data_IF_462160872002
#
_entry.id   IF_462160872002
#
_cell.length_a   1.000
_cell.length_b   1.000
_cell.length_c   1.000
_cell.angle_alpha   90.00
_cell.angle_beta   90.00
_cell.angle_gamma   90.00
#
_symmetry.space_group_name_H-M   'P 1'
#
loop_
_entity.id
_entity.type
_entity.pdbx_description
1 polymer ?
#
# COMPACT_ATOMS: atom_id res chain seq x y z
N UNK A 1 -82.49 81.42 -104.92
CA UNK A 1 -83.53 81.47 -103.70
C UNK A 1 -83.82 80.27 -102.90
N UNK A 2 -83.62 78.85 -103.26
CA UNK A 2 -83.49 77.29 -102.42
C UNK A 2 -82.12 77.38 -102.10
N UNK A 3 -80.99 77.79 -101.95
CA UNK A 3 -79.90 77.81 -101.36
C UNK A 3 -79.78 77.87 -100.04
N UNK A 4 -80.53 79.42 -99.43
CA UNK A 4 -80.79 80.18 -98.62
C UNK A 4 -81.67 79.53 -97.70
N UNK A 5 -82.60 79.16 -98.14
CA UNK A 5 -83.21 78.25 -97.21
C UNK A 5 -82.99 76.76 -96.32
N UNK A 6 -82.19 76.35 -97.26
CA UNK A 6 -81.65 75.01 -96.55
C UNK A 6 -80.54 75.28 -95.14
N UNK A 7 -79.87 76.28 -95.74
CA UNK A 7 -79.11 76.96 -94.77
C UNK A 7 -79.34 77.25 -93.94
N UNK A 8 -80.10 77.92 -93.62
CA UNK A 8 -81.01 78.46 -92.68
C UNK A 8 -81.66 77.19 -91.70
N UNK A 9 -82.21 76.25 -92.12
CA UNK A 9 -83.00 75.11 -91.70
C UNK A 9 -81.43 74.04 -91.27
N UNK A 10 -80.45 73.92 -91.52
CA UNK A 10 -80.05 72.85 -91.02
C UNK A 10 -79.01 73.91 -89.71
N UNK A 11 -79.02 75.24 -90.07
CA UNK A 11 -77.95 76.27 -88.44
C UNK A 11 -79.31 75.91 -87.04
N UNK A 12 -81.05 75.95 -87.50
CA UNK A 12 -81.84 75.52 -86.67
C UNK A 12 -81.79 73.88 -85.86
N UNK A 13 -81.27 73.44 -87.05
CA UNK A 13 -81.58 72.05 -86.44
C UNK A 13 -79.74 71.75 -85.44
N UNK A 14 -79.02 72.07 -86.00
CA UNK A 14 -77.82 72.24 -85.38
C UNK A 14 -78.14 72.69 -84.08
N UNK A 15 -78.98 74.19 -83.07
CA UNK A 15 -79.01 74.68 -82.66
C UNK A 15 -79.99 74.10 -81.22
N UNK A 16 -81.24 73.32 -81.67
CA UNK A 16 -81.73 72.69 -81.22
C UNK A 16 -80.93 71.37 -80.65
N UNK A 17 -80.11 71.14 -81.29
CA UNK A 17 -79.35 69.69 -81.28
C UNK A 17 -78.16 70.12 -79.90
N UNK A 18 -77.70 71.15 -80.13
CA UNK A 18 -76.74 72.32 -79.20
C UNK A 18 -77.27 72.29 -77.99
N UNK A 19 -78.24 72.90 -78.15
CA UNK A 19 -79.20 73.15 -76.57
C UNK A 19 -79.80 71.88 -75.98
N UNK A 20 -79.69 70.89 -76.92
CA UNK A 20 -80.43 69.26 -76.11
C UNK A 20 -79.05 68.86 -75.51
N UNK A 21 -77.88 69.02 -76.74
CA UNK A 21 -76.79 68.26 -75.71
C UNK A 21 -75.80 69.22 -75.07
N UNK A 22 -76.29 70.47 -74.31
CA UNK A 22 -75.99 71.37 -73.47
C UNK A 22 -76.65 70.81 -71.70
N UNK A 23 -78.33 70.38 -72.72
CA UNK A 23 -79.23 69.95 -71.23
C UNK A 23 -78.46 68.90 -70.89
N UNK A 24 -78.23 67.51 -72.19
CA UNK A 24 -77.87 66.56 -71.39
C UNK A 24 -76.62 66.68 -70.55
N UNK A 25 -75.32 67.75 -71.22
CA UNK A 25 -74.05 68.08 -70.48
C UNK A 25 -74.47 68.58 -69.26
N UNK A 26 -75.51 68.99 -68.67
CA UNK A 26 -75.93 69.80 -67.67
C UNK A 26 -76.43 68.42 -66.38
N UNK A 27 -76.96 67.63 -67.12
CA UNK A 27 -77.70 66.39 -66.68
C UNK A 27 -76.78 65.60 -66.01
N UNK A 28 -75.95 64.95 -66.85
CA UNK A 28 -74.43 64.55 -66.83
C UNK A 28 -73.55 64.97 -65.73
N UNK A 29 -73.13 66.33 -65.58
CA UNK A 29 -72.39 66.78 -64.52
C UNK A 29 -73.25 66.92 -63.05
N UNK A 30 -74.46 66.74 -62.89
CA UNK A 30 -75.51 66.85 -61.93
C UNK A 30 -75.12 64.99 -61.28
N UNK A 31 -75.26 64.22 -61.93
CA UNK A 31 -75.23 63.02 -61.57
C UNK A 31 -73.76 62.30 -60.99
N UNK A 32 -72.77 63.69 -62.47
CA UNK A 32 -71.43 62.85 -61.45
C UNK A 32 -70.82 63.29 -60.65
N UNK A 33 -71.37 64.60 -60.17
CA UNK A 33 -71.35 65.17 -58.56
C UNK A 33 -72.05 64.18 -57.81
N UNK A 34 -73.24 64.03 -57.88
CA UNK A 34 -74.07 62.68 -56.95
C UNK A 34 -73.16 61.41 -56.62
N UNK A 35 -72.64 60.80 -57.92
CA UNK A 35 -72.08 59.73 -57.85
C UNK A 35 -70.47 59.85 -57.39
N UNK A 36 -70.26 61.57 -57.59
CA UNK A 36 -68.87 61.35 -56.25
C UNK A 36 -69.50 62.25 -54.82
N UNK A 37 -70.63 62.49 -54.57
CA UNK A 37 -70.72 62.54 -53.22
C UNK A 37 -71.04 61.10 -52.49
N UNK A 38 -71.80 60.14 -53.22
CA UNK A 38 -72.18 58.60 -53.01
C UNK A 38 -70.41 58.04 -52.74
N UNK A 39 -69.90 58.21 -53.49
CA UNK A 39 -68.04 57.80 -53.48
C UNK A 39 -67.12 57.85 -52.22
N UNK A 40 -67.48 59.41 -51.59
CA UNK A 40 -67.09 60.11 -50.41
C UNK A 40 -68.10 59.09 -49.87
N UNK A 41 -69.27 59.38 -49.44
CA UNK A 41 -70.26 58.36 -48.50
C UNK A 41 -69.74 57.19 -48.31
N UNK A 42 -69.27 56.08 -49.35
CA UNK A 42 -69.06 55.05 -49.11
C UNK A 42 -67.02 54.63 -48.66
N UNK A 43 -66.21 55.83 -49.03
CA UNK A 43 -65.07 55.95 -48.71
C UNK A 43 -65.12 56.06 -47.52
N UNK A 44 -66.23 57.24 -46.69
CA UNK A 44 -66.24 57.45 -45.28
C UNK A 44 -66.67 56.30 -44.65
N UNK A 45 -67.71 55.70 -44.76
CA UNK A 45 -68.32 54.68 -44.20
C UNK A 45 -67.17 53.68 -44.65
N UNK A 46 -66.55 53.38 -45.40
CA UNK A 46 -65.43 52.02 -45.34
C UNK A 46 -64.50 52.52 -44.22
N UNK A 47 -63.68 53.76 -44.12
CA UNK A 47 -63.02 54.41 -43.14
C UNK A 47 -63.37 54.16 -41.43
N UNK A 48 -64.42 54.58 -41.57
CA UNK A 48 -65.09 54.45 -40.05
C UNK A 48 -65.57 52.76 -39.49
N UNK A 49 -65.62 52.00 -40.86
CA UNK A 49 -65.56 50.33 -40.60
C UNK A 49 -64.17 50.14 -40.13
N UNK A 50 -62.84 50.24 -40.70
CA UNK A 50 -61.84 50.24 -40.59
C UNK A 50 -61.34 50.67 -39.21
N UNK A 51 -61.81 51.87 -38.83
CA UNK A 51 -61.07 52.92 -37.56
C UNK A 51 -61.58 51.86 -36.60
N UNK A 52 -63.32 51.24 -36.48
CA UNK A 52 -63.63 50.27 -35.38
C UNK A 52 -63.39 49.19 -35.48
N UNK A 53 -62.87 48.35 -36.19
CA UNK A 53 -62.14 47.62 -36.58
C UNK A 53 -60.65 46.99 -36.24
N UNK A 54 -60.13 48.18 -36.38
CA UNK A 54 -58.72 48.33 -35.49
C UNK A 54 -58.65 48.83 -34.19
N UNK A 55 -60.02 49.61 -33.77
CA UNK A 55 -60.31 49.91 -32.30
C UNK A 55 -60.69 48.49 -31.47
N UNK A 56 -61.19 48.01 -32.14
CA UNK A 56 -62.01 46.83 -31.47
C UNK A 56 -60.65 45.71 -31.39
N UNK A 57 -59.84 45.78 -32.03
CA UNK A 57 -58.43 44.77 -32.52
C UNK A 57 -57.52 45.18 -31.61
N UNK A 58 -57.45 46.63 -30.92
CA UNK A 58 -56.83 47.34 -29.86
C UNK A 58 -57.04 46.80 -28.55
N UNK A 59 -58.91 47.07 -28.36
CA UNK A 59 -59.10 46.51 -27.26
C UNK A 59 -59.04 44.92 -27.03
N UNK A 60 -59.11 44.65 -27.94
CA UNK A 60 -58.98 42.96 -27.69
C UNK A 60 -57.95 42.62 -27.41
N UNK A 61 -56.59 43.18 -27.46
CA UNK A 61 -55.31 42.76 -27.82
C UNK A 61 -54.95 43.26 -26.04
N UNK A 62 -55.35 43.97 -25.74
CA UNK A 62 -55.16 44.94 -23.97
C UNK A 62 -55.70 43.92 -23.56
N UNK A 63 -56.87 43.37 -23.58
CA UNK A 63 -57.64 42.94 -22.75
C UNK A 63 -57.03 41.28 -22.77
N UNK A 64 -56.85 40.88 -23.57
CA UNK A 64 -55.39 39.24 -24.08
C UNK A 64 -54.51 39.47 -22.73
N UNK A 65 -53.68 40.68 -23.30
CA UNK A 65 -52.89 41.03 -22.53
C UNK A 65 -52.70 41.32 -21.01
N UNK A 66 -53.62 41.71 -20.38
CA UNK A 66 -54.32 41.50 -18.92
C UNK A 66 -54.41 40.29 -18.30
N UNK A 67 -55.50 39.75 -19.66
CA UNK A 67 -55.69 38.25 -18.77
C UNK A 67 -54.67 37.25 -19.04
N UNK A 68 -53.53 37.43 -19.87
CA UNK A 68 -52.10 36.65 -19.84
C UNK A 68 -51.20 36.90 -19.36
N UNK A 69 -51.01 38.64 -18.23
CA UNK A 69 -50.74 38.96 -17.27
C UNK A 69 -51.05 38.17 -15.74
N UNK A 70 -52.52 38.31 -16.25
CA UNK A 70 -53.00 37.79 -14.79
C UNK A 70 -52.60 36.37 -14.30
N UNK A 71 -52.95 35.86 -15.53
CA UNK A 71 -52.65 34.24 -15.32
C UNK A 71 -50.86 34.01 -15.36
N UNK A 72 -50.45 34.48 -15.97
CA UNK A 72 -48.82 34.13 -15.13
C UNK A 72 -48.37 34.54 -13.89
N UNK A 73 -48.83 36.06 -13.65
CA UNK A 73 -48.83 36.17 -11.99
C UNK A 73 -49.39 35.26 -11.55
N UNK A 74 -50.52 34.67 -11.44
CA UNK A 74 -51.19 33.70 -10.32
C UNK A 74 -50.19 32.66 -10.49
N UNK A 75 -49.72 31.80 -11.44
CA UNK A 75 -49.06 30.79 -12.03
C UNK A 75 -47.79 31.34 -11.26
N UNK A 76 -47.00 32.44 -11.45
CA UNK A 76 -46.15 32.56 -10.72
C UNK A 76 -45.92 32.54 -8.78
N UNK A 77 -47.19 33.26 -8.01
CA UNK A 77 -47.35 33.35 -6.52
C UNK A 77 -47.49 31.43 -6.69
N UNK A 78 -48.51 30.76 -7.51
CA UNK A 78 -48.45 29.49 -6.79
C UNK A 78 -47.42 28.64 -6.56
N UNK A 79 -46.72 29.12 -7.89
CA UNK A 79 -45.26 28.31 -7.64
C UNK A 79 -44.33 28.61 -6.75
N UNK A 80 -44.27 30.38 -6.49
CA UNK A 80 -43.74 30.48 -5.21
C UNK A 80 -44.02 30.27 -3.55
N UNK A 81 -45.40 30.22 -3.75
CA UNK A 81 -46.29 29.64 -2.48
C UNK A 81 -45.51 28.11 -2.01
N UNK A 82 -45.59 27.21 -3.31
CA UNK A 82 -45.29 25.75 -3.30
C UNK A 82 -43.85 25.31 -2.76
N UNK A 83 -42.99 26.39 -3.85
CA UNK A 83 -41.55 26.46 -3.15
C UNK A 83 -41.16 26.74 -1.87
N UNK A 84 -42.11 27.86 -1.34
CA UNK A 84 -41.71 28.44 -0.07
C UNK A 84 -42.10 27.59 0.92
N UNK A 85 -43.35 26.83 0.55
CA UNK A 85 -43.80 25.66 1.65
C UNK A 85 -43.10 24.56 1.58
N UNK A 86 -42.22 23.89 0.69
CA UNK A 86 -41.12 22.35 0.31
C UNK A 86 -40.29 23.14 0.81
N UNK A 87 -39.91 24.52 0.71
CA UNK A 87 -38.51 24.63 1.44
C UNK A 87 -38.36 24.93 3.18
N UNK A 88 -39.67 25.46 4.02
CA UNK A 88 -39.72 25.38 4.92
C UNK A 88 -40.02 23.83 5.67
N UNK A 89 -40.54 23.00 4.71
CA UNK A 89 -40.93 21.59 4.75
C UNK A 89 -39.28 20.74 5.16
N UNK A 90 -38.35 21.24 4.30
CA UNK A 90 -37.19 20.50 4.05
C UNK A 90 -36.27 20.85 5.44
N UNK A 91 -36.33 22.36 5.80
CA UNK A 91 -35.37 22.82 6.91
C UNK A 91 -36.08 22.10 8.42
N UNK A 92 -37.30 22.12 8.57
CA UNK A 92 -37.86 20.92 9.49
C UNK A 92 -37.38 19.83 9.42
N UNK A 93 -37.60 18.96 8.37
CA UNK A 93 -36.54 17.60 8.53
C UNK A 93 -35.85 17.72 8.86
N UNK A 94 -34.63 18.56 8.24
CA UNK A 94 -33.12 18.51 8.89
C UNK A 94 -32.66 19.10 10.10
N UNK A 95 -33.98 19.88 10.68
CA UNK A 95 -33.92 19.80 12.06
C UNK A 95 -34.23 19.00 12.52
N UNK A 96 -35.40 18.25 12.55
CA UNK A 96 -35.75 16.83 12.92
C UNK A 96 -34.45 16.19 13.39
N UNK A 97 -33.68 16.02 12.04
CA UNK A 97 -32.47 15.18 11.86
C UNK A 97 -31.40 15.46 12.75
N UNK A 98 -31.00 16.96 12.67
CA UNK A 98 -29.96 17.50 13.46
C UNK A 98 -30.34 17.37 14.91
N UNK A 99 -31.50 17.27 15.83
CA UNK A 99 -32.08 17.00 16.87
C UNK A 99 -32.09 15.71 17.09
N UNK A 100 -32.61 14.70 16.42
CA UNK A 100 -32.84 12.91 16.77
C UNK A 100 -31.12 13.13 16.86
N UNK A 101 -29.98 13.08 16.09
CA UNK A 101 -28.80 12.73 16.07
C UNK A 101 -28.39 13.55 16.92
N UNK A 102 -28.93 14.55 17.97
CA UNK A 102 -27.89 15.00 19.27
C UNK A 102 -28.79 14.21 20.30
N UNK A 103 -30.27 14.00 19.96
CA UNK A 103 -30.74 12.74 21.20
C UNK A 103 -29.44 11.71 21.12
N UNK A 104 -29.61 11.04 20.10
CA UNK A 104 -28.66 9.60 19.96
C UNK A 104 -27.58 10.12 20.63
N UNK A 105 -26.64 11.19 20.28
CA UNK A 105 -25.57 11.32 20.52
C UNK A 105 -25.24 11.85 22.63
N UNK A 106 -26.33 12.08 22.88
CA UNK A 106 -26.12 12.71 24.66
C UNK A 106 -26.41 11.25 25.03
N UNK A 107 -27.57 10.67 24.63
CA UNK A 107 -27.49 8.87 24.81
C UNK A 107 -26.63 8.08 25.02
N UNK A 108 -25.66 8.18 24.00
CA UNK A 108 -24.19 7.30 24.36
C UNK A 108 -23.47 8.23 25.55
N UNK A 109 -23.71 9.21 25.63
CA UNK A 109 -22.57 10.14 25.97
C UNK A 109 -23.11 10.07 27.68
N UNK A 110 -24.23 9.69 28.21
CA UNK A 110 -25.15 9.22 29.18
C UNK A 110 -24.52 8.04 29.80
N UNK A 111 -24.65 6.94 28.65
CA UNK A 111 -24.50 5.01 28.80
C UNK A 111 -22.90 5.16 29.19
N UNK A 112 -22.20 5.99 28.65
CA UNK A 112 -20.96 5.75 29.11
C UNK A 112 -20.56 6.40 29.95
N UNK A 113 -21.11 7.25 30.86
CA UNK A 113 -21.06 8.03 31.90
C UNK A 113 -21.17 7.10 33.15
N UNK A 114 -21.79 6.20 32.81
CA UNK A 114 -22.62 4.82 33.56
C UNK A 114 -21.19 4.15 34.68
N UNK A 115 -21.44 4.25 35.83
CA UNK A 115 -20.19 4.14 37.07
C UNK A 115 -20.41 2.24 37.12
N UNK A 116 -21.50 2.13 36.38
CA UNK A 116 -21.27 0.39 36.69
C UNK A 116 -20.52 0.02 35.39
N UNK A 117 -20.35 0.17 34.59
CA UNK A 117 -19.06 -0.58 33.42
C UNK A 117 -18.08 -0.61 33.59
N UNK A 118 -17.78 -1.96 33.42
CA UNK A 118 -16.26 -1.99 33.58
C UNK A 118 -15.28 -1.03 32.51
N UNK A 119 -13.90 -1.35 32.68
CA UNK A 119 -13.21 -0.64 31.73
C UNK A 119 -13.19 -1.15 30.31
N UNK A 120 -12.99 -2.36 30.06
CA UNK A 120 -13.30 -2.59 28.63
C UNK A 120 -14.89 -2.27 27.69
N UNK A 121 -15.83 -2.43 28.78
CA UNK A 121 -16.88 -2.01 28.31
C UNK A 121 -17.45 -1.18 27.52
N UNK A 122 -16.36 0.30 28.53
CA UNK A 122 -16.81 1.76 28.30
C UNK A 122 -15.76 1.73 26.58
N UNK A 123 -14.45 1.25 27.15
CA UNK A 123 -13.59 1.47 25.50
C UNK A 123 -14.37 0.81 24.01
N UNK A 124 -15.20 -0.70 24.29
CA UNK A 124 -15.83 -0.69 23.69
C UNK A 124 -17.14 0.37 22.66
N UNK A 125 -17.72 0.82 23.95
CA UNK A 125 -18.63 1.60 23.92
C UNK A 125 -18.34 2.93 23.36
N UNK A 126 -17.12 3.62 23.62
CA UNK A 126 -16.50 5.02 23.34
C UNK A 126 -15.88 4.61 22.01
N UNK A 127 -15.54 3.29 21.26
CA UNK A 127 -14.93 2.94 19.82
C UNK A 127 -15.88 3.04 19.00
N UNK A 128 -17.29 2.45 19.39
CA UNK A 128 -18.73 2.58 19.07
C UNK A 128 -19.16 3.52 18.53
N UNK A 129 -19.17 4.56 19.72
CA UNK A 129 -19.60 5.55 19.54
C UNK A 129 -18.73 6.68 18.75
N UNK A 130 -17.72 6.86 18.99
CA UNK A 130 -16.99 7.61 18.14
C UNK A 130 -16.70 7.19 16.69
N UNK A 131 -17.35 6.23 16.16
CA UNK A 131 -17.19 5.89 14.83
C UNK A 131 -18.64 6.26 14.35
N UNK A 132 -19.93 6.27 15.29
CA UNK A 132 -21.17 7.16 15.13
C UNK A 132 -20.90 8.55 14.70
N UNK A 133 -20.22 8.93 16.04
CA UNK A 133 -19.91 10.27 15.73
C UNK A 133 -18.57 11.17 15.95
N UNK A 134 -17.68 10.96 15.19
CA UNK A 134 -16.16 11.05 15.12
C UNK A 134 -16.08 12.58 14.93
N UNK A 135 -16.76 13.31 15.00
CA UNK A 135 -16.26 14.83 15.14
C UNK A 135 -16.65 15.44 16.92
N UNK A 136 -17.55 13.93 17.66
CA UNK A 136 -17.80 14.56 19.05
C UNK A 136 -16.83 14.56 20.22
N UNK A 137 -16.10 15.38 20.26
CA UNK A 137 -15.06 15.69 21.37
C UNK A 137 -14.99 15.48 22.80
N UNK A 138 -16.01 15.47 23.40
CA UNK A 138 -16.59 14.77 24.71
C UNK A 138 -16.29 13.06 24.24
N UNK A 139 -16.88 12.89 23.60
CA UNK A 139 -16.44 11.38 23.70
C UNK A 139 -14.90 10.73 23.49
N UNK A 140 -14.24 11.46 22.50
CA UNK A 140 -12.85 11.63 21.95
C UNK A 140 -11.76 11.61 23.65
N UNK A 141 -12.36 13.06 24.37
CA UNK A 141 -12.03 13.27 25.65
C UNK A 141 -12.21 12.26 26.85
N UNK A 142 -13.32 11.44 26.42
CA UNK A 142 -13.53 10.48 27.46
C UNK A 142 -12.58 8.86 27.24
N UNK A 143 -12.33 8.95 25.74
CA UNK A 143 -11.66 7.82 25.40
C UNK A 143 -10.14 7.74 25.45
N UNK A 144 -9.76 9.46 25.69
CA UNK A 144 -8.56 9.97 26.10
C UNK A 144 -7.96 9.73 27.39
N UNK A 145 -8.89 10.09 28.52
CA UNK A 145 -9.06 9.89 29.92
C UNK A 145 -8.81 8.25 29.79
N UNK A 146 -10.17 7.34 29.70
CA UNK A 146 -9.98 5.81 29.91
C UNK A 146 -8.96 5.29 29.77
N UNK A 147 -7.92 5.36 28.46
CA UNK A 147 -6.78 5.26 28.27
C UNK A 147 -5.67 6.09 29.02
N UNK A 148 -5.79 6.22 28.71
CA UNK A 148 -4.39 7.39 30.06
C UNK A 148 -3.92 6.46 31.22
N UNK A 149 -3.87 5.78 32.10
CA UNK A 149 -3.77 4.55 33.26
C UNK A 149 -2.93 4.05 32.19
N UNK A 150 -3.56 3.13 31.14
CA UNK A 150 -2.93 1.98 30.43
C UNK A 150 -1.35 2.59 29.46
N UNK A 151 -1.78 4.19 29.53
CA UNK A 151 -0.32 4.75 29.04
C UNK A 151 1.10 4.93 30.03
N UNK A 152 0.50 4.96 31.18
CA UNK A 152 1.54 5.07 32.41
C UNK A 152 1.85 3.54 33.13
N UNK A 153 0.78 2.74 33.43
CA UNK A 153 0.84 1.72 34.79
C UNK A 153 0.79 0.76 33.78
N UNK A 154 1.26 0.47 32.74
CA UNK A 154 0.90 -1.24 31.97
C UNK A 154 2.60 -1.62 31.29
N UNK A 155 2.18 -2.86 30.80
CA UNK A 155 3.37 -3.44 30.16
C UNK A 155 3.81 -2.31 28.96
N UNK A 156 4.65 -3.15 28.53
CA UNK A 156 5.39 -2.28 27.07
C UNK A 156 4.64 -2.48 25.96
N UNK A 157 3.62 -4.13 26.03
CA UNK A 157 3.13 -3.76 24.57
C UNK A 157 1.46 -3.32 24.75
N UNK A 158 1.36 -3.37 25.90
CA UNK A 158 0.12 -2.28 25.91
C UNK A 158 -0.19 -0.63 26.12
N UNK A 159 1.12 -0.28 26.61
CA UNK A 159 1.47 1.07 26.12
C UNK A 159 1.92 0.93 25.03
N UNK A 160 2.34 0.77 23.87
CA UNK A 160 2.39 0.51 22.43
C UNK A 160 0.95 0.34 21.56
N UNK A 161 0.49 -0.44 22.33
CA UNK A 161 -1.25 -0.50 21.84
C UNK A 161 -2.03 0.67 21.74
N UNK A 162 -1.88 1.22 23.35
CA UNK A 162 -2.93 2.26 23.58
C UNK A 162 -2.43 3.70 22.91
N UNK A 163 -0.91 3.86 22.69
CA UNK A 163 -0.41 4.41 21.93
C UNK A 163 -1.05 4.75 20.41
N UNK A 164 -0.62 3.20 19.79
CA UNK A 164 -1.69 3.31 18.34
C UNK A 164 -2.85 3.72 18.62
N UNK A 165 -3.83 3.57 19.80
CA UNK A 165 -5.00 3.55 19.51
C UNK A 165 -5.61 5.35 19.60
N UNK A 166 -4.89 5.87 20.69
CA UNK A 166 -4.56 7.36 21.19
C UNK A 166 -4.38 8.10 19.40
N UNK A 167 -3.42 7.75 18.55
CA UNK A 167 -2.87 8.40 17.48
C UNK A 167 -4.57 8.25 16.72
N UNK A 168 -4.96 7.22 16.16
CA UNK A 168 -6.00 6.66 15.31
C UNK A 168 -7.30 7.61 16.07
N UNK A 169 -7.03 7.40 17.15
CA UNK A 169 -8.44 8.50 17.94
C UNK A 169 -8.05 9.97 17.66
N UNK A 170 -7.19 10.67 17.51
CA UNK A 170 -6.63 11.77 17.64
C UNK A 170 -6.65 12.39 16.03
N UNK A 171 -6.32 11.33 15.22
CA UNK A 171 -6.39 11.61 13.70
C UNK A 171 -8.03 11.40 13.27
N UNK A 172 -8.70 10.48 13.81
CA UNK A 172 -10.25 10.90 13.13
C UNK A 172 -10.85 11.89 13.91
N UNK A 173 -11.01 12.49 14.76
CA UNK A 173 -11.09 13.72 15.57
C UNK A 173 -10.67 14.83 14.82
N UNK A 174 -8.94 15.41 14.21
CA UNK A 174 -8.90 16.17 14.04
C UNK A 174 -9.66 15.90 11.98
N UNK A 175 -9.66 14.66 11.48
CA UNK A 175 -10.34 14.57 9.92
C UNK A 175 -11.72 14.88 10.23
N UNK A 176 -12.67 15.12 11.09
CA UNK A 176 -14.14 15.50 11.52
C UNK A 176 -14.59 16.41 12.29
N UNK A 177 -13.44 17.14 12.64
CA UNK A 177 -14.08 18.20 13.87
C UNK A 177 -14.37 19.86 13.40
N UNK A 178 -15.01 20.55 14.00
CA UNK A 178 -15.44 21.45 13.58
C UNK A 178 -14.52 23.01 13.83
N UNK A 179 -14.75 23.65 12.38
CA UNK A 179 -13.84 24.84 12.53
C UNK A 179 -13.31 25.47 13.75
N UNK A 180 -14.44 25.04 14.49
CA UNK A 180 -14.22 26.05 15.88
C UNK A 180 -13.16 25.12 16.96
N UNK A 181 -13.32 23.62 16.96
CA UNK A 181 -12.30 22.74 17.95
C UNK A 181 -10.93 22.35 16.79
N UNK A 182 -10.45 22.63 16.03
CA UNK A 182 -9.56 22.13 14.93
C UNK A 182 -8.23 22.51 15.62
N UNK A 183 -8.18 23.84 16.24
CA UNK A 183 -7.07 23.80 17.17
C UNK A 183 -6.91 23.52 18.16
N UNK A 184 -7.72 22.52 18.88
CA UNK A 184 -7.69 21.75 20.23
C UNK A 184 -7.58 20.26 19.28
N UNK A 185 -8.26 19.74 18.43
CA UNK A 185 -7.94 18.19 17.77
C UNK A 185 -6.42 18.64 17.48
N UNK A 186 -6.01 19.42 16.57
CA UNK A 186 -4.70 19.46 15.89
C UNK A 186 -3.38 19.76 17.11
N UNK A 187 -3.47 19.82 18.65
CA UNK A 187 -2.99 20.17 19.59
C UNK A 187 -3.20 18.57 20.53
N UNK A 188 -4.35 17.94 20.37
CA UNK A 188 -4.17 16.71 20.80
C UNK A 188 -3.66 15.54 19.73
N UNK A 189 -3.70 15.58 18.27
CA UNK A 189 -3.16 14.91 17.40
C UNK A 189 -1.53 14.58 18.03
N UNK A 190 -1.18 16.05 17.56
CA UNK A 190 0.35 16.25 17.78
C UNK A 190 1.20 15.74 19.36
N UNK A 191 0.21 16.22 20.31
CA UNK A 191 0.40 15.46 21.54
C UNK A 191 0.89 13.62 21.64
N UNK A 192 -0.44 12.97 21.12
CA UNK A 192 -0.79 12.33 21.03
C UNK A 192 0.23 11.21 20.11
N UNK A 193 1.00 11.59 19.17
CA UNK A 193 1.78 11.44 17.81
C UNK A 193 3.02 11.46 18.24
N UNK A 194 3.73 12.38 19.38
CA UNK A 194 4.94 12.70 19.82
C UNK A 194 5.24 11.44 20.72
N UNK A 195 4.11 11.07 22.20
CA UNK A 195 4.00 10.40 22.83
C UNK A 195 4.10 8.60 22.11
N UNK A 196 3.20 8.73 21.13
CA UNK A 196 3.83 7.33 20.20
C UNK A 196 5.11 7.56 19.54
N UNK A 197 5.67 8.48 18.89
CA UNK A 197 6.94 8.20 18.66
C UNK A 197 7.75 8.13 19.83
N UNK A 198 8.29 8.65 20.46
CA UNK A 198 8.86 8.85 21.88
C UNK A 198 8.78 7.22 22.57
N UNK A 199 7.77 6.62 22.52
CA UNK A 199 7.78 5.11 23.03
C UNK A 199 7.98 3.98 22.00
N UNK A 200 7.70 4.41 20.59
CA UNK A 200 8.46 3.77 19.94
C UNK A 200 9.93 3.67 19.17
N UNK A 201 10.37 4.80 19.70
CA UNK A 201 12.00 5.14 19.72
C UNK A 201 12.75 4.48 20.82
N UNK A 202 11.79 4.30 22.09
CA UNK A 202 12.93 3.63 23.22
C UNK A 202 12.61 2.45 23.36
N UNK A 203 11.23 1.73 22.18
CA UNK A 203 11.27 0.62 22.22
C UNK A 203 12.68 -0.03 21.20
N UNK A 204 12.28 0.56 20.24
CA UNK A 204 13.74 0.50 19.38
C UNK A 204 15.10 0.27 20.01
N UNK A 205 15.60 1.39 20.71
CA UNK A 205 16.61 1.35 21.42
C UNK A 205 17.06 0.10 22.24
N UNK A 206 15.72 -0.13 22.96
CA UNK A 206 16.38 -1.23 23.68
C UNK A 206 16.48 -2.68 23.34
N UNK A 207 15.51 -2.78 22.33
CA UNK A 207 15.98 -3.81 20.73
C UNK A 207 17.55 -3.90 20.58
N UNK A 208 17.49 -2.68 19.96
CA UNK A 208 19.08 -2.50 20.20
C UNK A 208 20.18 -2.37 20.71
N UNK A 209 20.01 -2.22 22.11
CA UNK A 209 20.81 -2.64 23.22
C UNK A 209 20.71 -3.72 23.77
N UNK A 210 19.58 -4.97 23.66
CA UNK A 210 19.38 -6.37 23.67
C UNK A 210 20.54 -6.97 22.67
N UNK A 211 20.35 -6.49 20.89
CA UNK A 211 21.67 -6.95 20.29
C UNK A 211 22.56 -7.02 20.52
N UNK A 212 23.10 -5.68 21.03
CA UNK A 212 24.48 -5.27 21.24
C UNK A 212 24.48 -6.33 22.22
N UNK A 213 24.40 -6.62 23.34
CA UNK A 213 25.05 -7.12 24.45
C UNK A 213 25.14 -8.49 24.07
N UNK A 214 24.10 -9.11 23.08
CA UNK A 214 24.28 -10.76 22.53
C UNK A 214 25.53 -10.54 21.74
N UNK A 215 25.72 -9.38 20.63
CA UNK A 215 26.86 -9.59 20.14
C UNK A 215 28.55 -9.42 20.74
N UNK A 216 28.06 -8.55 21.81
CA UNK A 216 29.17 -8.51 22.86
C UNK A 216 29.37 -9.96 23.19
N UNK A 217 28.39 -10.99 23.75
CA UNK A 217 28.01 -12.32 24.77
C UNK A 217 29.10 -13.05 23.31
N UNK A 218 28.84 -13.11 22.00
CA UNK A 218 29.61 -13.89 20.92
C UNK A 218 30.77 -13.64 20.64
N UNK A 219 31.07 -11.92 20.67
CA UNK A 219 32.71 -11.33 20.35
C UNK A 219 33.70 -12.16 21.69
N UNK A 220 33.18 -12.02 22.71
CA UNK A 220 33.72 -12.52 23.93
C UNK A 220 33.51 -14.21 23.91
N UNK A 221 32.84 -15.33 23.44
CA UNK A 221 32.61 -16.16 23.06
C UNK A 221 34.17 -16.46 22.24
N UNK A 222 33.82 -16.04 20.57
CA UNK A 222 34.82 -16.61 19.88
C UNK A 222 36.56 -16.17 20.27
N UNK A 223 36.38 -15.03 21.32
CA UNK A 223 37.92 -14.54 21.55
C UNK A 223 38.14 -15.63 22.79
N UNK A 224 37.49 -16.12 23.51
CA UNK A 224 37.68 -17.41 24.35
C UNK A 224 37.93 -18.68 23.42
N UNK A 225 37.14 -19.11 22.31
CA UNK A 225 37.43 -20.29 21.63
C UNK A 225 38.24 -20.04 20.71
N UNK A 226 39.14 -19.01 20.00
CA UNK A 226 40.76 -18.56 19.71
C UNK A 226 42.00 -19.02 20.79
N UNK A 227 41.09 -18.95 21.98
CA UNK A 227 42.35 -19.39 23.00
C UNK A 227 42.45 -20.78 23.55
N UNK A 228 41.21 -21.21 23.25
CA UNK A 228 40.74 -22.58 23.43
C UNK A 228 40.21 -23.90 22.50
N UNK A 229 40.90 -23.78 21.46
CA UNK A 229 39.91 -24.24 20.08
C UNK A 229 39.12 -25.45 20.22
N UNK A 230 39.68 -26.70 21.31
CA UNK A 230 38.69 -27.55 21.07
C UNK A 230 37.98 -27.80 22.51
N UNK A 231 37.46 -26.83 22.63
CA UNK A 231 36.54 -26.73 23.56
C UNK A 231 35.09 -26.20 23.20
N UNK A 232 34.56 -27.88 23.12
CA UNK A 232 33.20 -27.94 22.31
C UNK A 232 32.09 -27.16 23.23
N UNK A 233 32.13 -26.76 24.57
CA UNK A 233 31.20 -25.93 24.89
C UNK A 233 31.85 -24.48 24.74
N UNK A 234 32.48 -24.23 24.06
CA UNK A 234 32.11 -22.58 23.66
C UNK A 234 31.48 -22.44 22.43
N UNK A 235 31.75 -23.62 21.70
CA UNK A 235 31.27 -23.87 19.90
C UNK A 235 29.73 -23.76 20.20
N UNK A 236 29.30 -24.76 21.54
CA UNK A 236 27.89 -24.70 21.55
C UNK A 236 27.31 -23.39 22.04
N UNK A 237 28.05 -22.97 22.92
CA UNK A 237 27.67 -21.17 22.94
C UNK A 237 27.73 -20.51 22.01
N UNK A 238 28.60 -20.42 21.02
CA UNK A 238 28.44 -19.63 20.08
C UNK A 238 27.36 -20.05 18.84
N UNK A 239 26.97 -20.79 18.61
CA UNK A 239 25.89 -21.41 18.16
C UNK A 239 24.33 -21.37 18.36
N UNK A 240 24.74 -21.42 20.32
CA UNK A 240 23.03 -20.66 20.77
C UNK A 240 22.48 -19.41 20.78
N UNK A 241 24.10 -18.57 20.65
CA UNK A 241 24.05 -17.07 20.60
C UNK A 241 23.22 -16.47 19.44
N UNK A 242 24.11 -17.25 18.48
CA UNK A 242 23.72 -16.80 16.64
C UNK A 242 22.57 -16.90 16.85
N UNK A 243 22.11 -18.26 16.81
CA UNK A 243 20.79 -18.51 16.81
C UNK A 243 20.32 -17.74 17.49
N UNK A 244 20.01 -16.86 18.38
CA UNK A 244 18.97 -16.21 19.11
C UNK A 244 19.41 -14.72 18.63
N UNK A 245 20.10 -14.21 17.28
CA UNK A 245 20.09 -12.86 17.24
C UNK A 245 19.20 -13.07 16.29
N UNK A 246 18.63 -11.14 17.07
CA UNK A 246 17.32 -10.70 15.49
C UNK A 246 17.98 -9.93 14.36
N UNK A 247 18.85 -11.04 13.10
CA UNK A 247 19.15 -10.16 11.93
C UNK A 247 18.34 -9.61 11.78
N UNK A 248 16.85 -9.36 11.64
CA UNK A 248 16.27 -8.30 11.03
C UNK A 248 16.52 -6.70 11.37
N UNK A 249 16.83 -6.88 12.91
CA UNK A 249 16.97 -5.98 13.85
C UNK A 249 18.30 -5.68 13.14
N UNK A 250 19.21 -6.57 13.60
CA UNK A 250 20.69 -5.91 12.82
C UNK A 250 20.87 -5.20 11.78
N UNK A 251 20.39 -6.01 10.71
CA UNK A 251 20.02 -5.42 9.03
C UNK A 251 20.15 -3.98 9.49
N UNK A 252 19.32 -3.51 10.29
CA UNK A 252 18.62 -1.93 10.47
C UNK A 252 19.58 -1.29 10.62
N UNK A 253 20.63 -1.44 11.75
CA UNK A 253 21.72 -1.29 11.95
C UNK A 253 23.18 -1.19 11.08
N UNK A 254 23.65 -0.25 10.63
CA UNK A 254 24.84 -0.50 9.74
C UNK A 254 25.91 -0.63 11.16
N UNK A 255 26.04 -0.17 12.20
CA UNK A 255 27.12 -0.41 12.95
C UNK A 255 27.21 -1.94 13.60
N UNK A 256 25.52 -2.11 14.05
CA UNK A 256 25.89 -3.90 14.98
C UNK A 256 25.83 -4.80 13.36
N UNK A 257 25.26 -4.68 12.19
CA UNK A 257 25.89 -5.19 11.00
C UNK A 257 27.39 -5.55 10.67
N UNK A 258 28.06 -4.42 10.60
CA UNK A 258 29.29 -4.44 10.46
C UNK A 258 29.89 -5.22 11.43
N UNK A 259 29.90 -5.59 12.40
CA UNK A 259 30.16 -6.05 13.67
C UNK A 259 30.01 -7.46 13.61
N UNK A 260 29.04 -7.88 13.37
CA UNK A 260 28.38 -9.37 13.48
C UNK A 260 29.26 -9.80 12.25
N UNK A 261 29.65 -9.05 11.36
CA UNK A 261 30.23 -9.43 9.83
C UNK A 261 31.77 -10.09 10.16
N UNK A 262 32.32 -8.74 11.42
CA UNK A 262 33.87 -9.11 11.75
C UNK A 262 33.94 -10.15 12.74
N UNK A 263 32.94 -10.90 13.57
CA UNK A 263 32.71 -11.77 14.25
C UNK A 263 32.31 -13.11 13.46
N UNK A 264 31.93 -13.04 12.63
CA UNK A 264 31.72 -14.24 11.87
C UNK A 264 32.89 -14.43 10.76
N UNK A 265 33.34 -13.26 10.47
CA UNK A 265 34.66 -13.82 9.72
C UNK A 265 35.97 -14.77 10.88
N UNK A 266 35.96 -13.78 12.21
CA UNK A 266 36.39 -14.91 12.84
C UNK A 266 36.84 -16.48 13.21
N UNK A 267 35.20 -16.69 13.92
CA UNK A 267 34.13 -17.81 13.73
C UNK A 267 35.00 -18.62 11.99
N UNK A 268 34.66 -18.20 11.46
CA UNK A 268 35.03 -18.54 9.76
C UNK A 268 36.57 -19.05 10.12
N UNK A 269 37.25 -17.88 10.28
CA UNK A 269 38.63 -18.10 10.20
C UNK A 269 39.30 -19.10 11.11
N UNK A 270 38.46 -19.60 12.62
CA UNK A 270 38.83 -20.69 13.60
C UNK A 270 38.58 -21.76 12.59
N UNK A 271 37.57 -22.46 12.18
CA UNK A 271 37.23 -23.77 11.85
C UNK A 271 38.17 -23.74 10.45
N UNK A 272 38.44 -22.81 9.96
CA UNK A 272 39.31 -23.14 8.49
C UNK A 272 41.07 -23.58 8.61
N UNK A 273 41.16 -22.44 9.72
CA UNK A 273 42.43 -23.17 10.31
C UNK A 273 43.01 -24.35 11.04
N UNK A 274 41.79 -25.06 11.77
CA UNK A 274 41.45 -26.55 12.44
C UNK A 274 42.36 -27.60 11.25
N UNK A 275 41.34 -27.13 10.03
CA UNK A 275 41.28 -28.22 8.96
C UNK A 275 43.02 -28.04 8.15
N UNK A 276 43.62 -27.16 8.20
CA UNK A 276 44.83 -27.20 7.41
C UNK A 276 46.08 -27.59 8.42
N UNK A 277 45.96 -28.30 9.68
CA UNK A 277 46.51 -28.93 10.46
C UNK A 277 46.66 -30.54 10.51
N UNK A 278 45.50 -30.45 10.27
CA UNK A 278 45.14 -32.24 9.74
C UNK A 278 45.55 -32.99 8.61
N UNK A 279 45.44 -31.80 7.88
CA UNK A 279 45.90 -32.07 6.21
C UNK A 279 47.45 -32.32 5.95
N UNK A 280 48.26 -31.74 6.89
CA UNK A 280 49.22 -31.40 6.76
C UNK A 280 49.99 -33.02 7.93
N UNK A 281 48.95 -33.11 8.80
CA UNK A 281 49.62 -34.28 9.29
C UNK A 281 49.39 -35.82 8.52
N UNK A 282 48.26 -35.63 8.01
CA UNK A 282 48.13 -37.02 6.39
C UNK A 282 48.91 -37.11 5.76
N UNK A 283 49.43 -36.11 5.16
CA UNK A 283 50.57 -36.29 4.19
C UNK A 283 52.39 -36.05 4.51
N UNK A 284 52.38 -36.25 5.92
CA UNK A 284 53.69 -36.40 6.51
C UNK A 284 53.41 -37.87 6.66
N UNK A 285 52.45 -38.53 7.66
CA UNK A 285 51.72 -39.51 7.39
C UNK A 285 52.21 -40.66 6.67
N UNK A 286 51.46 -40.28 5.58
CA UNK A 286 51.81 -40.69 4.11
C UNK A 286 53.34 -40.49 3.41
N UNK A 287 54.06 -39.27 3.78
CA UNK A 287 55.52 -39.79 3.22
C UNK A 287 56.28 -40.78 4.04
N UNK A 288 56.43 -40.73 5.38
CA UNK A 288 56.68 -41.68 6.48
C UNK A 288 56.46 -42.92 5.73
N UNK A 289 54.82 -43.37 5.40
CA UNK A 289 54.66 -44.92 4.87
C UNK A 289 55.49 -44.92 3.63
N UNK A 290 55.42 -44.44 2.82
CA UNK A 290 56.07 -44.44 1.52
C UNK A 290 57.71 -45.08 1.63
N UNK A 291 58.47 -44.06 2.72
CA UNK A 291 59.91 -44.30 2.79
C UNK A 291 59.71 -45.63 3.49
N UNK A 292 58.61 -46.06 4.88
CA UNK A 292 59.23 -47.53 5.36
C UNK A 292 58.59 -48.69 4.78
N UNK A 293 57.68 -48.80 3.10
CA UNK A 293 57.45 -49.49 1.98
C UNK A 293 58.82 -49.60 1.54
N UNK A 294 59.32 -48.65 0.64
CA UNK A 294 60.47 -48.23 -0.07
C UNK A 294 61.54 -49.30 0.86
N UNK A 295 61.68 -49.12 1.78
CA UNK A 295 63.07 -49.46 2.83
C UNK A 295 62.76 -51.73 2.87
N UNK A 296 61.37 -51.62 3.34
CA UNK A 296 60.56 -53.33 3.07
C UNK A 296 61.41 -53.90 2.14
N UNK A 297 61.05 -52.79 1.13
CA UNK A 297 61.32 -53.31 -0.38
C UNK A 297 62.69 -53.90 -0.64
N UNK A 298 63.64 -52.64 -0.83
CA UNK A 298 64.56 -52.71 -0.13
C UNK A 298 65.60 -53.68 0.22
N UNK A 299 64.97 -53.96 1.54
CA UNK A 299 65.62 -54.82 2.46
C UNK A 299 65.38 -56.38 2.45
N UNK A 300 64.16 -57.00 1.90
CA UNK A 300 63.70 -57.98 1.19
C UNK A 300 64.42 -58.20 -0.03
N UNK A 301 64.66 -57.50 -0.87
CA UNK A 301 65.63 -57.71 -2.49
C UNK A 301 67.20 -57.99 -2.06
N UNK A 302 67.79 -57.10 -1.14
CA UNK A 302 69.06 -57.74 -0.71
C UNK A 302 69.50 -58.96 0.19
N UNK A 303 68.47 -59.46 1.06
CA UNK A 303 68.54 -60.38 1.49
C UNK A 303 67.35 -61.52 0.91
N UNK A 304 66.89 -61.49 -0.41
CA UNK A 304 65.53 -62.85 -0.48
C UNK A 304 65.39 -63.82 0.25
N UNK A 305 66.74 -64.61 -0.05
CA UNK A 305 67.25 -66.18 0.22
C UNK A 305 66.41 -66.13 1.82
N UNK A 306 67.06 -65.10 3.07
CA UNK A 306 66.95 -65.73 4.48
C UNK A 306 65.92 -65.07 4.40
N UNK A 307 65.10 -64.16 3.89
CA UNK A 307 63.58 -64.04 4.00
C UNK A 307 62.66 -64.97 3.54
N UNK A 308 62.77 -65.37 2.44
CA UNK A 308 62.30 -66.57 1.98
C UNK A 308 61.88 -68.08 2.48
N UNK A 309 63.06 -67.59 3.77
CA UNK A 309 63.02 -69.14 4.42
C UNK A 309 62.40 -68.82 6.03
N UNK A 310 61.66 -67.59 5.83
CA UNK A 310 60.93 -67.20 7.34
C UNK A 310 62.37 -66.49 8.22
N UNK A 311 63.56 -66.65 7.83
CA UNK A 311 64.53 -66.00 8.99
C UNK A 311 64.74 -64.33 8.76
N UNK A 312 64.24 -63.49 9.71
CA UNK A 312 64.14 -62.32 9.55
C UNK A 312 62.62 -61.62 9.36
N UNK A 313 61.28 -62.54 9.36
CA UNK A 313 60.09 -61.55 8.77
C UNK A 313 59.83 -60.48 9.94
N UNK A 314 60.07 -60.59 10.96
CA UNK A 314 59.69 -59.31 12.01
C UNK A 314 60.31 -58.28 11.31
N UNK A 315 61.87 -58.24 10.83
CA UNK A 315 62.18 -56.78 10.68
C UNK A 315 61.40 -56.35 9.41
N UNK A 316 60.71 -57.04 8.48
CA UNK A 316 60.04 -56.90 7.26
C UNK A 316 58.20 -56.49 7.81
N UNK A 317 57.86 -56.97 8.63
CA UNK A 317 56.37 -56.53 8.64
C UNK A 317 56.31 -55.26 10.17
N UNK A 318 57.47 -55.28 10.77
CA UNK A 318 57.92 -53.99 11.44
C UNK A 318 57.60 -52.31 10.44
N UNK A 319 58.22 -52.53 9.50
CA UNK A 319 58.44 -51.71 8.12
C UNK A 319 57.14 -51.64 7.62
N UNK A 320 56.49 -52.63 6.86
CA UNK A 320 54.90 -52.68 6.02
C UNK A 320 53.71 -52.66 7.17
N UNK A 321 53.51 -53.46 8.07
CA UNK A 321 52.60 -53.52 9.42
C UNK A 321 52.51 -52.33 10.26
N UNK A 322 51.19 -51.45 10.74
CA UNK A 322 50.80 -50.88 11.58
C UNK A 322 50.45 -49.62 11.28
N UNK A 323 50.55 -49.49 9.19
CA UNK A 323 49.71 -48.20 8.69
C UNK A 323 48.13 -48.35 8.27
N UNK A 324 47.70 -47.63 8.93
CA UNK A 324 45.73 -47.68 8.40
C UNK A 324 45.84 -47.18 7.47
N UNK A 325 45.30 -48.86 6.73
CA UNK A 325 44.80 -48.18 5.24
C UNK A 325 43.78 -47.15 4.76
N UNK A 326 43.13 -46.49 6.03
CA UNK A 326 42.28 -45.68 5.83
C UNK A 326 42.48 -44.23 5.87
N UNK A 327 43.69 -43.97 6.15
CA UNK A 327 44.57 -42.78 6.55
C UNK A 327 45.58 -42.19 5.25
N UNK A 328 46.01 -43.85 4.37
CA UNK A 328 46.65 -43.62 3.20
C UNK A 328 46.04 -43.03 2.09
N UNK A 329 46.72 -42.63 1.40
CA UNK A 329 46.12 -42.04 -0.21
C UNK A 329 46.30 -42.96 -0.66
N UNK A 330 45.32 -42.87 -2.07
CA UNK A 330 44.84 -44.58 -3.12
C UNK A 330 46.71 -44.21 -3.65
N UNK A 331 47.30 -43.44 -3.91
CA UNK A 331 48.56 -43.42 -4.39
C UNK A 331 49.33 -44.33 -3.62
N UNK A 332 49.26 -44.36 -2.21
CA UNK A 332 50.63 -45.55 -1.85
C UNK A 332 49.79 -46.16 -1.03
N UNK A 333 48.57 -46.44 -0.51
CA UNK A 333 47.88 -47.55 -0.96
C UNK A 333 48.08 -48.67 -1.88
N UNK A 334 48.34 -48.22 -3.32
CA UNK A 334 48.71 -49.15 -4.13
C UNK A 334 50.03 -49.51 -4.25
N UNK A 335 50.92 -48.80 -4.08
CA UNK A 335 52.31 -48.98 -3.73
C UNK A 335 52.91 -50.00 -2.64
N UNK A 336 51.88 -49.70 -1.76
CA UNK A 336 52.21 -50.84 -0.50
C UNK A 336 51.71 -52.63 -0.81
N UNK A 337 50.47 -52.09 -1.71
CA UNK A 337 49.90 -53.73 -2.02
C UNK A 337 51.06 -53.84 -3.07
N UNK A 338 51.85 -53.49 -3.92
CA UNK A 338 52.40 -53.78 -4.88
C UNK A 338 53.61 -54.60 -4.06
N UNK A 339 54.28 -53.93 -3.11
CA UNK A 339 55.51 -54.32 -2.33
C UNK A 339 55.14 -55.48 -1.72
N UNK A 340 53.95 -55.55 -1.34
CA UNK A 340 53.40 -56.31 -0.32
C UNK A 340 53.38 -57.95 -1.45
N UNK A 341 52.57 -57.54 -2.64
CA UNK A 341 52.99 -58.83 -3.56
C UNK A 341 53.70 -59.25 -3.74
N UNK A 342 54.78 -58.26 -4.01
CA UNK A 342 56.04 -58.53 -4.62
C UNK A 342 57.30 -59.79 -3.21
N UNK A 343 56.93 -59.04 -2.01
CA UNK A 343 57.65 -59.55 -1.08
C UNK A 343 56.83 -61.26 -0.42
N UNK A 344 55.35 -60.92 -0.70
CA UNK A 344 54.62 -62.55 -0.46
C UNK A 344 54.71 -63.38 -1.57
N UNK A 345 54.70 -63.18 -2.74
CA UNK A 345 54.43 -63.71 -3.79
C UNK A 345 55.99 -64.78 -4.13
N UNK A 346 57.06 -64.02 -3.43
CA UNK A 346 58.46 -64.71 -3.54
C UNK A 346 58.67 -65.71 -2.46
N UNK A 347 57.89 -65.49 -0.92
CA UNK A 347 58.20 -66.17 0.18
C UNK A 347 57.59 -67.75 -0.10
N UNK A 348 57.98 -68.70 0.62
CA UNK A 348 57.86 -69.74 0.96
C UNK A 348 56.52 -70.22 0.98
N UNK A 349 55.67 -70.96 0.92
CA UNK A 349 54.46 -71.36 1.25
C UNK A 349 53.89 -71.84 3.01
N UNK A 350 55.19 -72.42 3.34
CA UNK A 350 55.09 -72.59 4.68
C UNK A 350 55.38 -71.44 5.39
N UNK A 351 55.46 -69.79 5.09
CA UNK A 351 56.21 -69.05 5.61
C UNK A 351 54.94 -67.98 4.81
N UNK A 352 54.87 -68.30 4.57
CA UNK A 352 53.01 -66.95 3.81
C UNK A 352 52.42 -67.12 5.07
N UNK A 353 52.11 -68.09 5.89
CA UNK A 353 50.79 -67.56 7.10
C UNK A 353 51.66 -66.75 8.30
N UNK A 354 52.60 -67.27 8.07
CA UNK A 354 53.41 -66.57 9.92
C UNK A 354 54.01 -65.21 9.54
N UNK A 355 54.36 -64.77 7.91
CA UNK A 355 53.77 -63.50 7.68
C UNK A 355 52.60 -62.36 7.84
N UNK A 356 51.89 -63.10 7.61
CA UNK A 356 50.57 -62.55 7.44
C UNK A 356 49.72 -62.39 9.14
N UNK A 357 50.02 -63.49 9.56
CA UNK A 357 49.92 -63.55 10.54
C UNK A 357 50.57 -62.30 12.10
N UNK A 358 52.38 -62.16 11.42
CA UNK A 358 52.58 -60.89 12.32
C UNK A 358 52.55 -59.87 11.89
N UNK A 359 51.55 -59.43 10.29
CA UNK A 359 51.66 -58.65 9.84
C UNK A 359 50.12 -57.43 10.28
N UNK A 360 49.03 -58.32 10.82
CA UNK A 360 48.12 -58.46 11.42
C UNK A 360 48.83 -58.13 13.41
N UNK A 361 49.70 -59.00 13.61
CA UNK A 361 49.98 -58.09 15.30
C UNK A 361 50.94 -57.36 15.68
N UNK A 362 51.67 -55.89 14.48
CA UNK A 362 52.16 -54.66 14.07
C UNK A 362 51.42 -53.74 15.06
N UNK A 363 52.22 -53.04 15.91
CA UNK A 363 51.37 -52.09 16.47
C UNK A 363 50.99 -50.78 15.47
N UNK A 364 50.12 -50.49 15.28
CA UNK A 364 49.17 -49.17 14.42
C UNK A 364 50.24 -48.11 14.98
N UNK A 365 50.85 -47.02 13.80
CA UNK A 365 51.58 -46.06 13.99
C UNK A 365 50.87 -45.06 13.59
N UNK A 366 51.20 -43.97 14.54
CA UNK A 366 49.95 -43.00 14.62
C UNK A 366 50.60 -41.74 13.96
N UNK A 367 49.19 -41.04 13.76
CA UNK A 367 48.97 -40.34 12.20
C UNK A 367 49.73 -38.98 12.72
#
# INVERSE_FOLDING_TARGET
>A
MLDVVIVMGIFVVLLVLAGQMLKQKENAKAYHQEIKELKEMISQADRKKEERFESWIQASSEEMYRIMGEHYLGLSQKVYAEWEENLSTMKAQVKNFVNERQIEHDRWVQRISDEDLSTQQKLEMLETAMNQFPESRELHEAYDQTLQPYLKDSSKEIRMRTARKLNQASRTLLDYCSIDEWDYAVKRYNENLRTGNLLMKSHVEEKLASERKKLDQLESAVTRLSREPDNQSLIDEIETIEGSLDQKTIERDPVLLKRLREITGDIVGHFTRGNENEEHQVKDYNKRAITSFREASVTFRNNEKTFKGGSGLVSLTEKMGGWDMNVLHPEVQAYYQAVYQEIFGKLDPEVKPKFTERMLNTQDKVV
#
